data_IF_013204448676
#
_entry.id   IF_013204448676
#
_cell.length_a   1.000
_cell.length_b   1.000
_cell.length_c   1.000
_cell.angle_alpha   90.00
_cell.angle_beta   90.00
_cell.angle_gamma   90.00
#
_symmetry.space_group_name_H-M   'P 1'
#
loop_
_entity.id
_entity.type
_entity.pdbx_description
1 polymer ?
#
# COMPACT_ATOMS: atom_id res chain seq x y z
N UNK A 1 -1.00 40.63 -14.15
CA UNK A 1 -0.84 40.09 -13.16
C UNK A 1 -1.11 39.20 -13.03
N UNK A 2 -0.20 37.74 -12.53
CA UNK A 2 -0.75 36.36 -11.73
C UNK A 2 -0.98 36.37 -10.34
N UNK A 3 -1.78 36.92 -10.19
CA UNK A 3 -2.00 37.04 -8.68
C UNK A 3 -1.83 35.57 -7.81
N UNK A 4 -1.16 35.76 -6.89
CA UNK A 4 0.03 34.78 -6.51
C UNK A 4 -1.03 33.75 -5.92
N UNK A 5 -1.37 32.64 -6.31
CA UNK A 5 -1.96 31.35 -5.79
C UNK A 5 -1.76 31.61 -4.10
N UNK A 6 -1.03 31.97 -3.69
CA UNK A 6 -0.70 31.88 -2.14
C UNK A 6 -1.77 32.90 -1.29
N UNK A 7 -2.32 33.79 -2.37
CA UNK A 7 -3.06 34.58 -1.45
C UNK A 7 -5.08 34.19 -1.74
N UNK A 8 -4.79 32.86 -2.67
CA UNK A 8 -5.73 32.37 -2.69
C UNK A 8 -6.35 31.46 -1.66
N UNK A 9 -7.96 32.05 -1.13
CA UNK A 9 -8.23 30.93 -0.02
C UNK A 9 -8.47 29.69 -0.18
N UNK A 10 -8.39 28.43 -1.29
CA UNK A 10 -8.10 27.59 -1.77
C UNK A 10 -6.98 27.22 -0.95
N UNK A 11 -6.00 27.77 -0.75
CA UNK A 11 -4.25 27.30 -0.84
C UNK A 11 -3.53 28.09 0.29
N UNK A 12 -4.20 29.47 0.68
CA UNK A 12 -2.99 30.29 1.79
C UNK A 12 -3.08 29.40 2.56
N UNK A 13 -4.00 29.24 3.35
CA UNK A 13 -4.06 28.59 4.70
C UNK A 13 -2.56 27.08 4.81
N UNK A 14 -2.49 26.66 4.07
CA UNK A 14 -1.50 25.58 3.90
C UNK A 14 -0.01 25.76 3.73
N UNK A 15 0.59 27.05 3.81
CA UNK A 15 2.14 27.15 4.08
C UNK A 15 2.60 26.98 2.77
N UNK A 16 2.41 26.22 1.87
CA UNK A 16 2.72 25.80 0.53
C UNK A 16 1.60 25.61 -0.33
N UNK A 17 2.04 25.38 -1.90
CA UNK A 17 1.25 25.41 -3.10
C UNK A 17 1.72 24.07 -3.09
N UNK A 18 0.78 22.89 -3.79
CA UNK A 18 1.25 21.79 -4.18
C UNK A 18 2.88 21.82 -5.33
N UNK A 19 3.49 20.81 -5.78
CA UNK A 19 4.41 20.95 -6.54
C UNK A 19 3.66 21.41 -7.82
N UNK A 20 4.45 22.21 -9.17
CA UNK A 20 4.20 22.03 -10.62
C UNK A 20 4.30 20.69 -11.17
N UNK A 21 5.00 19.92 -10.28
CA UNK A 21 5.20 18.47 -11.37
C UNK A 21 4.13 17.43 -10.47
N UNK A 22 3.60 17.70 -9.79
CA UNK A 22 2.71 16.85 -8.82
C UNK A 22 1.48 17.71 -8.02
N UNK A 23 0.70 17.60 -9.04
CA UNK A 23 -0.80 18.68 -8.81
C UNK A 23 -1.82 17.47 -7.92
N UNK A 24 -1.39 16.47 -7.32
CA UNK A 24 -2.29 15.75 -6.41
C UNK A 24 -3.29 16.61 -5.11
N UNK A 25 -2.09 17.43 -4.39
CA UNK A 25 -2.47 18.16 -3.23
C UNK A 25 -3.49 19.41 -3.95
N UNK A 26 -2.92 19.77 -5.16
CA UNK A 26 -3.96 20.65 -5.27
C UNK A 26 -5.59 20.52 -5.39
N UNK A 27 -5.80 19.82 -6.29
CA UNK A 27 -6.93 19.05 -6.48
C UNK A 27 -7.59 18.47 -4.71
N UNK A 28 -6.90 17.75 -3.94
CA UNK A 28 -7.56 17.67 -2.49
C UNK A 28 -7.79 18.86 -1.87
N UNK A 29 -6.76 20.10 -1.87
CA UNK A 29 -7.20 21.25 -1.15
C UNK A 29 -8.31 21.91 -1.77
N UNK A 30 -8.41 21.88 -3.43
CA UNK A 30 -9.74 22.68 -4.12
C UNK A 30 -11.07 21.81 -3.66
N UNK A 31 -11.18 20.73 -3.64
CA UNK A 31 -12.50 19.92 -2.93
C UNK A 31 -12.46 19.98 -1.77
N UNK A 32 -11.51 20.39 -0.89
CA UNK A 32 -11.74 20.47 0.39
C UNK A 32 -12.48 22.03 0.50
N UNK A 33 -11.72 22.61 0.03
CA UNK A 33 -12.13 24.13 0.01
C UNK A 33 -13.82 24.23 -0.62
N UNK A 34 -14.37 23.23 -1.20
CA UNK A 34 -16.05 23.36 -1.68
C UNK A 34 -16.56 22.33 -0.98
N UNK A 35 -15.97 21.60 -0.16
CA UNK A 35 -17.16 20.70 0.79
C UNK A 35 -17.68 21.50 1.70
N UNK A 36 -18.68 21.34 2.23
CA UNK A 36 -19.81 22.08 3.49
C UNK A 36 -19.18 21.51 4.83
N UNK A 37 -19.31 22.13 5.56
CA UNK A 37 -18.43 22.27 7.21
C UNK A 37 -18.74 20.70 7.81
N UNK A 38 -20.05 19.62 7.63
CA UNK A 38 -19.76 19.33 8.21
C UNK A 38 -19.77 17.70 6.65
N UNK A 39 -19.26 18.18 5.94
CA UNK A 39 -19.07 17.52 4.26
C UNK A 39 -18.14 16.49 4.91
N UNK A 40 -18.37 15.10 3.87
CA UNK A 40 -17.46 13.59 3.27
C UNK A 40 -17.00 13.91 2.13
N UNK A 41 -15.88 13.56 1.98
CA UNK A 41 -15.43 13.19 0.54
C UNK A 41 -14.83 12.15 0.35
N UNK A 42 -14.47 10.83 -0.50
CA UNK A 42 -13.71 10.53 -0.65
C UNK A 42 -12.87 10.47 -2.18
N UNK A 43 -11.77 10.67 -1.90
CA UNK A 43 -10.94 10.60 -3.29
C UNK A 43 -10.02 9.82 -3.59
N UNK A 44 -9.53 9.04 -4.70
CA UNK A 44 -9.05 8.27 -5.05
C UNK A 44 -7.23 8.72 -5.69
N UNK A 45 -6.28 8.16 -5.30
CA UNK A 45 -5.08 9.21 -5.16
C UNK A 45 -3.98 7.92 -5.31
N UNK A 46 -3.10 8.30 -6.13
CA UNK A 46 -1.64 7.29 -6.22
C UNK A 46 -1.10 7.16 -4.86
N UNK A 47 -0.40 6.11 -4.07
CA UNK A 47 0.12 5.98 -2.98
C UNK A 47 0.84 6.86 -2.51
N UNK A 48 1.89 7.59 -3.76
CA UNK A 48 2.86 8.88 -3.30
C UNK A 48 2.21 10.37 -2.24
N UNK A 49 1.11 10.04 -2.63
CA UNK A 49 0.36 11.43 -1.69
C UNK A 49 0.70 11.44 -0.23
N UNK A 50 0.34 9.81 0.66
CA UNK A 50 0.72 9.68 1.82
C UNK A 50 2.09 9.56 2.38
N UNK A 51 3.04 9.71 1.85
CA UNK A 51 4.19 10.28 2.32
C UNK A 51 5.76 11.13 1.44
N UNK A 52 4.91 11.26 0.15
CA UNK A 52 5.90 12.26 -0.29
C UNK A 52 6.20 13.56 0.08
N UNK A 53 7.13 14.19 0.51
CA UNK A 53 8.14 15.26 1.26
C UNK A 53 7.54 16.57 0.75
N UNK A 54 8.29 17.40 1.10
CA UNK A 54 8.63 18.90 0.36
C UNK A 54 7.17 19.43 0.85
N UNK A 55 6.66 19.92 -0.48
CA UNK A 55 5.23 21.08 -0.09
C UNK A 55 4.59 20.18 0.23
N UNK A 56 4.25 18.65 -0.44
CA UNK A 56 3.21 17.62 -0.05
C UNK A 56 3.24 17.66 1.17
N UNK A 57 4.46 17.39 2.36
CA UNK A 57 4.42 16.88 3.51
C UNK A 57 4.07 18.11 4.25
N UNK A 58 4.39 19.44 3.87
CA UNK A 58 3.89 20.40 4.74
C UNK A 58 1.77 20.70 4.46
N UNK A 59 1.71 20.25 3.07
CA UNK A 59 0.38 20.33 3.05
C UNK A 59 -0.63 19.30 3.99
N UNK A 60 -0.18 17.76 4.01
CA UNK A 60 -0.50 16.24 4.41
C UNK A 60 -0.36 16.76 6.55
N UNK A 61 0.47 17.41 6.37
CA UNK A 61 0.42 17.64 7.98
C UNK A 61 -0.14 18.54 8.48
N UNK A 62 -0.46 19.68 7.67
CA UNK A 62 -1.66 20.61 7.98
C UNK A 62 -3.27 20.14 7.99
N UNK A 63 -3.18 18.95 7.01
CA UNK A 63 -4.65 18.53 7.15
C UNK A 63 -5.13 17.32 8.47
N UNK A 64 -3.48 16.61 8.67
CA UNK A 64 -3.52 15.95 9.98
C UNK A 64 -3.86 16.78 11.25
N UNK A 65 -2.66 17.40 11.42
CA UNK A 65 -2.32 18.40 12.41
C UNK A 65 -3.24 19.76 12.63
N UNK A 66 -3.43 20.55 11.97
CA UNK A 66 -4.26 21.48 11.77
C UNK A 66 -5.56 21.33 12.05
N UNK A 67 -6.04 20.74 10.84
CA UNK A 67 -7.47 20.42 10.36
C UNK A 67 -8.11 18.97 10.69
N UNK A 68 -7.30 18.13 11.32
CA UNK A 68 -8.10 16.84 11.71
C UNK A 68 -8.94 16.38 10.22
N UNK A 69 -8.76 16.70 9.42
CA UNK A 69 -9.55 16.03 8.60
C UNK A 69 -9.69 14.50 7.48
N UNK A 70 -8.31 14.18 8.04
CA UNK A 70 -8.39 12.41 7.13
C UNK A 70 -9.20 11.44 8.36
N UNK A 71 -9.92 11.18 7.92
CA UNK A 71 -10.74 9.90 8.24
C UNK A 71 -10.20 8.50 8.32
N UNK A 72 -10.18 8.11 7.08
CA UNK A 72 -9.09 6.61 6.87
C UNK A 72 -8.65 6.58 5.43
N UNK A 73 -7.57 5.98 5.08
CA UNK A 73 -6.65 5.86 4.32
C UNK A 73 -7.40 4.57 3.73
N UNK A 74 -7.60 4.18 2.55
CA UNK A 74 -7.69 2.31 2.22
C UNK A 74 -7.27 2.53 0.80
N UNK A 75 -5.93 1.29 1.13
CA UNK A 75 -5.51 0.64 -0.13
C UNK A 75 -6.33 -0.17 -0.94
N UNK A 76 -6.49 0.44 -2.17
CA UNK A 76 -6.53 -0.97 -3.43
C UNK A 76 -5.84 -1.63 -3.82
N UNK A 77 -6.64 -2.65 -4.51
CA UNK A 77 -5.40 -3.28 -4.94
C UNK A 77 -4.76 -2.66 -6.55
N UNK A 78 -3.96 -3.52 -6.55
CA UNK A 78 -2.89 -3.41 -7.77
C UNK A 78 -3.54 -3.61 -9.40
N UNK A 79 -2.97 -2.66 -10.20
CA UNK A 79 -3.96 -2.59 -11.49
C UNK A 79 -5.40 -2.87 -11.64
N UNK A 80 -5.89 -1.90 -10.33
CA UNK A 80 -7.68 -2.16 -10.68
C UNK A 80 -7.87 -0.57 -11.70
N UNK A 81 -7.27 0.31 -12.24
CA UNK A 81 -7.53 1.14 -13.18
C UNK A 81 -6.67 0.86 -14.30
N UNK A 82 -7.38 1.44 -15.47
CA UNK A 82 -6.76 1.29 -16.85
C UNK A 82 -6.15 1.92 -17.14
N UNK A 83 -4.80 1.77 -17.67
CA UNK A 83 -3.79 2.61 -18.05
C UNK A 83 -2.45 3.14 -17.11
N UNK A 84 -2.93 2.37 -15.97
CA UNK A 84 -1.91 1.98 -14.96
C UNK A 84 -1.81 0.96 -13.85
N UNK A 85 -0.49 0.71 -13.85
CA UNK A 85 -0.06 -0.43 -12.77
C UNK A 85 -0.01 0.45 -11.01
N UNK A 86 0.18 1.58 -11.08
CA UNK A 86 0.71 2.40 -10.19
C UNK A 86 -0.38 2.01 -8.93
N UNK A 87 -0.03 1.96 -7.64
CA UNK A 87 -0.83 1.41 -6.72
C UNK A 87 -1.64 3.17 -6.14
N UNK A 88 -2.83 2.55 -6.11
CA UNK A 88 -3.94 3.67 -5.37
C UNK A 88 -4.54 3.07 -4.24
N UNK A 89 -5.06 4.54 -3.65
CA UNK A 89 -5.72 4.17 -2.41
C UNK A 89 -6.94 5.41 -2.65
N UNK A 90 -7.93 5.40 -1.39
CA UNK A 90 -8.90 6.08 -1.09
C UNK A 90 -8.20 7.04 0.49
N UNK A 91 -8.50 8.27 -0.06
CA UNK A 91 -8.46 9.01 1.33
C UNK A 91 -9.87 9.91 1.58
N UNK A 92 -10.16 9.14 2.79
CA UNK A 92 -11.42 9.64 2.97
C UNK A 92 -11.05 10.83 3.99
N UNK A 93 -12.15 11.99 3.81
CA UNK A 93 -12.08 13.29 4.11
C UNK A 93 -13.47 13.64 4.99
N UNK A 94 -13.11 14.22 6.09
CA UNK A 94 -14.29 15.05 7.06
C UNK A 94 -13.81 15.71 7.62
N UNK A 95 -14.89 16.82 7.25
CA UNK A 95 -14.73 18.36 8.32
C UNK A 95 -15.14 18.65 9.68
N UNK A 96 -16.03 17.73 10.06
CA UNK A 96 -16.42 18.02 11.31
C UNK A 96 -15.99 16.44 12.04
N UNK A 97 -15.05 16.19 12.81
CA UNK A 97 -13.97 14.96 13.17
C UNK A 97 -13.76 15.30 14.23
N UNK A 98 -13.93 14.59 15.71
CA UNK A 98 -13.61 15.09 17.07
C UNK A 98 -12.31 15.06 17.44
N UNK A 99 -11.88 15.65 18.09
CA UNK A 99 -10.09 15.90 18.00
C UNK A 99 -9.44 14.94 18.46
N UNK A 100 -10.05 13.79 18.94
CA UNK A 100 -9.47 12.70 19.21
C UNK A 100 -9.69 11.65 18.47
N UNK A 101 -10.43 11.84 17.45
CA UNK A 101 -11.02 10.81 16.43
C UNK A 101 -9.30 9.93 15.85
N UNK A 102 -8.91 8.75 16.15
CA UNK A 102 -8.65 7.82 15.13
C UNK A 102 -8.77 7.94 13.88
N UNK A 103 -7.33 7.85 12.91
CA UNK A 103 -7.43 7.15 11.41
C UNK A 103 -7.50 5.98 11.11
N UNK A 104 -8.40 5.53 10.59
CA UNK A 104 -8.58 3.97 10.10
C UNK A 104 -7.96 3.74 9.01
N UNK A 105 -7.19 2.66 9.25
CA UNK A 105 -6.13 2.36 7.91
C UNK A 105 -6.86 1.07 7.71
N UNK A 106 -7.34 0.78 6.14
CA UNK A 106 -7.29 -0.36 5.15
C UNK A 106 -6.82 -0.74 4.27
N UNK A 107 -5.98 -1.75 4.30
CA UNK A 107 -5.49 -2.37 2.76
C UNK A 107 -6.41 -3.63 2.61
N UNK A 108 -7.08 -3.22 1.58
CA UNK A 108 -7.60 -4.07 0.67
C UNK A 108 -6.48 -4.53 -0.58
N UNK A 109 -5.77 -4.44 -0.53
CA UNK A 109 -4.96 -5.04 -1.67
C UNK A 109 -4.65 -6.17 -2.16
N UNK A 110 -4.78 -7.19 -1.09
CA UNK A 110 -5.00 -8.61 -1.21
C UNK A 110 -6.35 -9.01 -1.58
N UNK A 111 -7.13 -8.54 -1.18
CA UNK A 111 -8.72 -9.42 -1.68
C UNK A 111 -9.27 -8.58 -3.21
N UNK A 112 -9.48 -9.24 -4.24
CA UNK A 112 -9.81 -8.94 -5.44
C UNK A 112 -9.80 -10.14 -6.35
N UNK A 113 -10.43 -10.30 -7.55
CA UNK A 113 -10.53 -11.17 -8.69
C UNK A 113 -8.99 -10.69 -9.65
N UNK A 114 -8.11 -11.83 -9.82
CA UNK A 114 -6.77 -11.51 -10.70
C UNK A 114 -7.46 -11.42 -11.92
N UNK A 115 -7.83 -10.89 -12.83
CA UNK A 115 -7.94 -10.70 -14.72
C UNK A 115 -6.30 -10.20 -15.07
N UNK A 116 -6.83 -10.64 -16.27
CA UNK A 116 -5.68 -10.35 -17.62
C UNK A 116 -4.93 -9.45 -17.38
N UNK A 117 -5.79 -8.51 -17.64
CA UNK A 117 -5.72 -6.49 -17.70
C UNK A 117 -5.84 -5.99 -16.77
N UNK A 118 -6.69 -6.26 -16.11
CA UNK A 118 -6.89 -5.17 -14.89
C UNK A 118 -7.58 -6.18 -13.78
N UNK A 119 -7.23 -6.23 -12.61
CA UNK A 119 -7.95 -6.31 -11.12
C UNK A 119 -9.18 -6.12 -11.22
N UNK A 120 -10.45 -6.99 -10.33
CA UNK A 120 -11.23 -6.11 -9.71
C UNK A 120 -11.62 -6.36 -8.62
N UNK A 121 -12.29 -5.71 -8.46
CA UNK A 121 -12.56 -6.19 -6.68
C UNK A 121 -14.36 -6.77 -6.96
N UNK A 122 -14.57 -7.99 -6.60
CA UNK A 122 -16.00 -8.14 -6.39
C UNK A 122 -16.68 -7.48 -5.75
N UNK A 123 -17.86 -8.03 -5.46
CA UNK A 123 -19.19 -7.58 -4.53
C UNK A 123 -18.70 -7.78 -2.71
N UNK A 124 -18.18 -8.87 -2.72
CA UNK A 124 -18.10 -9.27 -1.21
C UNK A 124 -16.53 -8.70 -0.91
N UNK A 125 -15.58 -7.96 -1.48
CA UNK A 125 -14.76 -7.29 -1.52
C UNK A 125 -15.07 -5.80 -0.95
N UNK A 126 -15.72 -5.50 -1.60
CA UNK A 126 -16.58 -3.85 -1.46
C UNK A 126 -16.81 -4.29 -0.72
N UNK A 127 -18.01 -4.65 -0.13
CA UNK A 127 -18.86 -5.07 1.40
C UNK A 127 -17.78 -5.11 1.90
N UNK A 128 -17.32 -5.92 2.05
CA UNK A 128 -15.79 -6.08 3.24
C UNK A 128 -15.10 -4.92 3.58
N UNK A 129 -14.60 -3.83 2.75
CA UNK A 129 -13.76 -2.53 2.94
C UNK A 129 -15.09 -1.80 3.50
N UNK A 130 -16.50 -1.73 2.98
CA UNK A 130 -17.52 -0.88 3.71
C UNK A 130 -17.32 -1.17 4.84
N UNK A 131 -18.05 -2.46 4.97
CA UNK A 131 -18.41 -2.71 6.47
C UNK A 131 -17.57 -2.40 7.49
N UNK A 132 -16.07 -2.82 7.22
CA UNK A 132 -14.90 -2.26 7.94
C UNK A 132 -14.72 -0.70 8.67
N UNK A 133 -15.04 0.09 7.32
CA UNK A 133 -14.67 1.34 7.28
C UNK A 133 -16.12 1.93 8.20
N UNK A 134 -17.17 1.05 8.07
CA UNK A 134 -18.15 1.71 8.67
C UNK A 134 -18.38 1.39 10.01
N UNK A 135 -17.82 -0.07 10.55
CA UNK A 135 -18.15 -0.22 12.06
C UNK A 135 -16.95 0.28 12.83
N UNK A 136 -15.98 0.86 11.39
CA UNK A 136 -14.09 0.88 12.66
C UNK A 136 -13.63 0.03 12.98
N UNK A 137 -13.86 -0.90 12.24
CA UNK A 137 -12.87 -2.47 12.64
C UNK A 137 -12.20 -2.94 12.77
N UNK A 138 -10.73 -2.81 13.22
CA UNK A 138 -9.74 -3.79 13.75
C UNK A 138 -9.71 -5.08 13.11
N UNK A 139 -9.28 -5.07 12.19
CA UNK A 139 -8.77 -6.70 11.28
C UNK A 139 -7.43 -7.01 11.07
N UNK A 140 -6.83 -8.17 11.83
CA UNK A 140 -5.13 -8.52 11.50
C UNK A 140 -5.02 -8.65 10.22
N UNK A 141 -4.17 -7.95 10.03
CA UNK A 141 -3.27 -7.73 9.11
C UNK A 141 -4.13 -7.27 7.27
N UNK A 142 -5.48 -6.10 8.22
CA UNK A 142 -6.21 -6.00 6.89
C UNK A 142 -6.62 -4.45 7.24
N UNK A 143 -6.37 -3.94 9.34
CA UNK A 143 -7.51 -2.99 9.24
C UNK A 143 -6.85 -2.30 10.63
N UNK A 144 -6.65 -1.13 10.75
CA UNK A 144 -5.89 -0.66 12.23
C UNK A 144 -6.53 0.55 12.64
N UNK A 145 -6.72 0.60 13.72
CA UNK A 145 -7.35 2.43 14.23
C UNK A 145 -6.18 3.06 14.67
N UNK A 146 -5.27 3.93 14.14
CA UNK A 146 -3.99 4.44 14.23
C UNK A 146 -3.97 5.96 14.94
N UNK A 147 -3.91 6.35 16.23
CA UNK A 147 -4.03 7.73 16.94
C UNK A 147 -3.09 8.68 16.22
N UNK A 148 -3.79 9.95 16.47
CA UNK A 148 -2.35 10.94 15.87
C UNK A 148 -1.25 11.47 16.32
N UNK A 149 -0.93 10.75 17.26
CA UNK A 149 0.35 10.51 18.28
C UNK A 149 1.02 9.74 17.63
N UNK A 150 0.55 8.43 16.83
CA UNK A 150 1.25 7.36 16.66
C UNK A 150 1.67 7.80 15.02
N UNK A 151 0.65 9.09 14.47
CA UNK A 151 1.12 9.10 13.01
C UNK A 151 2.27 10.74 13.10
N UNK A 152 2.16 11.21 14.17
CA UNK A 152 3.25 12.04 14.50
C UNK A 152 4.45 11.71 14.83
N UNK A 153 4.96 10.50 15.49
CA UNK A 153 6.07 9.95 15.95
C UNK A 153 6.27 9.09 14.39
N UNK A 154 5.64 9.08 13.76
CA UNK A 154 6.02 8.19 12.53
C UNK A 154 6.14 9.77 11.17
N UNK A 155 6.28 10.90 11.57
CA UNK A 155 6.77 12.08 10.54
C UNK A 155 5.49 13.18 9.98
N UNK A 156 4.15 12.29 10.19
CA UNK A 156 2.68 12.35 9.42
C UNK A 156 3.09 11.48 8.01
N UNK A 157 3.57 10.10 8.32
CA UNK A 157 3.66 9.62 7.13
C UNK A 157 2.36 8.66 7.26
N UNK A 158 1.78 8.79 6.01
CA UNK A 158 0.48 7.51 6.05
C UNK A 158 0.70 6.79 5.30
N UNK A 159 1.81 5.83 5.15
CA UNK A 159 1.77 5.14 4.54
C UNK A 159 1.32 3.47 5.05
N UNK A 160 0.61 2.53 4.19
CA UNK A 160 -0.21 1.81 5.12
C UNK A 160 0.53 0.84 5.54
N UNK A 161 1.86 0.22 5.05
CA UNK A 161 2.40 -0.69 5.86
C UNK A 161 2.95 -0.32 6.65
N UNK A 162 3.37 0.53 7.05
CA UNK A 162 3.43 1.27 8.62
C UNK A 162 2.65 1.05 9.66
N UNK A 163 1.55 0.63 9.33
CA UNK A 163 0.66 0.57 10.27
C UNK A 163 -0.28 -0.09 9.70
N UNK A 164 -0.59 -1.09 9.34
CA UNK A 164 -1.20 -2.28 8.79
C UNK A 164 -0.19 -3.46 8.67
N UNK A 165 0.43 -4.34 9.26
CA UNK A 165 1.31 -5.27 9.46
C UNK A 165 0.96 -6.59 8.22
N UNK A 166 0.95 -6.61 6.83
CA UNK A 166 0.45 -7.15 6.02
C UNK A 166 1.58 -8.38 6.19
N UNK A 167 2.51 -8.23 6.81
CA UNK A 167 3.89 -9.91 6.44
C UNK A 167 3.10 -10.78 6.78
N UNK A 168 3.64 -12.11 5.71
CA UNK A 168 3.58 -13.13 6.60
C UNK A 168 4.70 -14.14 7.01
N UNK A 169 4.86 -13.82 8.15
CA UNK A 169 5.91 -14.77 8.23
C UNK A 169 6.21 -16.10 7.79
N UNK A 170 7.40 -15.98 7.27
CA UNK A 170 7.17 -17.51 6.39
C UNK A 170 7.94 -18.41 7.15
N UNK A 171 6.94 -19.56 6.90
CA UNK A 171 7.71 -21.00 7.72
C UNK A 171 8.67 -21.41 8.14
N UNK A 172 9.10 -21.17 9.68
CA UNK A 172 10.45 -21.88 9.58
C UNK A 172 10.61 -22.35 9.27
N UNK A 173 11.93 -22.10 8.31
CA UNK A 173 12.37 -23.56 7.75
C UNK A 173 13.22 -24.73 8.33
N UNK A 174 13.06 -25.85 8.20
CA UNK A 174 13.37 -27.15 8.88
C UNK A 174 14.70 -27.42 8.27
N UNK A 175 15.62 -26.68 8.92
CA UNK A 175 17.40 -26.47 8.61
C UNK A 175 17.50 -27.80 8.51
N UNK A 176 17.44 -29.29 9.10
CA UNK A 176 17.47 -30.38 9.44
C UNK A 176 17.34 -31.17 8.30
N UNK A 177 15.82 -31.20 7.48
CA UNK A 177 15.10 -31.43 6.49
C UNK A 177 15.66 -30.90 5.19
N UNK A 178 16.24 -29.81 5.38
CA UNK A 178 16.72 -29.36 4.17
C UNK A 178 18.40 -29.84 3.97
N UNK A 179 19.04 -30.36 5.15
CA UNK A 179 20.41 -30.52 5.19
C UNK A 179 19.50 -32.55 4.50
N UNK A 180 19.04 -32.91 4.95
CA UNK A 180 18.85 -34.47 4.46
C UNK A 180 18.45 -34.49 3.36
N UNK A 181 17.18 -33.14 2.92
CA UNK A 181 17.28 -33.37 0.75
C UNK A 181 18.20 -33.15 0.23
N UNK A 182 19.29 -32.23 1.04
CA UNK A 182 20.26 -32.41 0.41
C UNK A 182 21.11 -33.48 0.19
N UNK A 183 21.34 -34.19 1.22
CA UNK A 183 22.58 -35.36 1.20
C UNK A 183 21.94 -36.33 -0.02
N UNK A 184 20.05 -36.33 -0.04
CA UNK A 184 19.50 -37.77 -0.92
C UNK A 184 19.99 -36.87 -1.97
N UNK A 185 19.92 -36.05 -2.74
CA UNK A 185 20.11 -35.44 -4.24
C UNK A 185 21.36 -35.69 -4.36
N UNK A 186 22.31 -35.43 -3.63
CA UNK A 186 23.85 -35.87 -3.58
C UNK A 186 23.94 -37.27 -3.79
N UNK A 187 23.18 -38.23 -3.38
CA UNK A 187 23.15 -39.65 -3.36
C UNK A 187 22.69 -39.68 -5.00
N UNK A 188 21.80 -39.26 -5.05
CA UNK A 188 20.86 -39.61 -6.44
C UNK A 188 21.83 -39.79 -7.81
N UNK A 189 22.63 -38.11 -7.28
CA UNK A 189 23.50 -37.98 -8.36
C UNK A 189 24.39 -38.87 -8.82
N UNK A 190 24.82 -39.35 -7.68
CA UNK A 190 25.78 -40.18 -7.74
C UNK A 190 25.72 -41.41 -8.38
N UNK A 191 24.49 -41.54 -8.19
CA UNK A 191 23.72 -43.13 -8.84
C UNK A 191 23.81 -42.58 -10.39
N UNK A 192 23.02 -41.60 -10.35
CA UNK A 192 23.39 -41.01 -12.15
C UNK A 192 24.11 -40.69 -12.79
N UNK A 193 25.23 -40.08 -12.41
CA UNK A 193 26.65 -40.45 -12.72
C UNK A 193 27.51 -41.70 -13.12
N UNK A 194 27.12 -42.79 -12.06
CA UNK A 194 27.16 -44.00 -12.44
C UNK A 194 26.85 -44.59 -13.23
N UNK A 195 25.40 -44.09 -13.80
CA UNK A 195 24.53 -44.88 -15.09
C UNK A 195 24.77 -44.32 -16.09
N UNK A 196 25.49 -42.66 -16.15
CA UNK A 196 25.65 -42.13 -17.30
C UNK A 196 26.99 -42.85 -17.82
N UNK A 197 28.30 -42.70 -17.24
CA UNK A 197 29.39 -43.67 -17.29
C UNK A 197 29.44 -44.95 -17.80
N UNK A 198 28.20 -45.92 -17.39
CA UNK A 198 28.29 -46.74 -17.70
C UNK A 198 27.89 -47.08 -18.98
N UNK A 199 26.74 -45.85 -19.88
CA UNK A 199 26.42 -46.11 -21.12
C UNK A 199 27.39 -45.54 -21.96
N UNK A 200 28.09 -44.32 -21.34
CA UNK A 200 29.18 -44.35 -22.26
C UNK A 200 30.47 -44.80 -22.45
N UNK A 201 30.78 -46.03 -21.35
CA UNK A 201 31.51 -46.81 -21.72
C UNK A 201 31.06 -48.21 -22.87
N UNK A 202 30.11 -48.23 -22.78
CA UNK A 202 29.29 -49.60 -23.76
C UNK A 202 29.41 -48.53 -25.05
N UNK A 203 28.92 -47.20 -24.81
CA UNK A 203 29.10 -46.64 -26.22
C UNK A 203 30.82 -45.94 -27.00
N UNK A 204 31.47 -46.53 -26.10
CA UNK A 204 32.88 -46.51 -26.23
C UNK A 204 33.22 -44.64 -26.39
N UNK A 205 32.38 -43.75 -25.64
CA UNK A 205 32.48 -42.49 -25.66
C UNK A 205 32.85 -41.75 -24.62
N UNK A 206 33.43 -41.14 -23.94
CA UNK A 206 34.46 -40.42 -23.05
C UNK A 206 33.39 -39.67 -22.10
N UNK A 207 32.88 -39.99 -20.68
CA UNK A 207 31.86 -39.70 -19.60
C UNK A 207 32.19 -38.01 -19.47
N UNK A 208 31.27 -37.49 -19.49
CA UNK A 208 31.26 -36.15 -19.25
C UNK A 208 31.15 -35.75 -17.79
N UNK A 209 30.62 -36.71 -16.76
CA UNK A 209 30.72 -37.13 -15.20
C UNK A 209 32.07 -37.88 -14.86
N UNK A 210 31.84 -37.17 -13.49
CA UNK A 210 33.54 -37.54 -12.46
C UNK A 210 32.99 -38.87 -12.32
#
# INVERSE_FOLDING_TARGET
>A
MKESFLSDKRFSSYGKLASSSKADFAFIQHMIYQLADDGIMAVIVPHGVLFRGASEGVIRKYLLKDKNYIDAIIGLPPNIFYGTSIPTCIIVVKKNRKADDDILFIDASNEFEKAKNQNYLRDEDVDKIVNTYVNREEIEKYSKKVSMKEIEENDYNLNIPRYVDTFEEEEEINLDEIVEKIGKIDEEMREIDKTIKSFCDELGIKAPVI
#
